data_IF_392123405810
#
_entry.id   IF_392123405810
#
_cell.length_a   1.000
_cell.length_b   1.000
_cell.length_c   1.000
_cell.angle_alpha   90.00
_cell.angle_beta   90.00
_cell.angle_gamma   90.00
#
_symmetry.space_group_name_H-M   'P 1'
#
loop_
_entity.id
_entity.type
_entity.pdbx_description
1 polymer ?
#
# COMPACT_ATOMS: atom_id res chain seq x y z
N UNK A 1 17.32 1.07 -2.36
CA UNK A 1 15.69 0.54 -2.26
C UNK A 1 15.54 -0.78 -1.28
N UNK A 2 14.42 -0.31 -0.76
CA UNK A 2 14.04 -1.64 0.43
C UNK A 2 13.13 -2.82 0.07
N UNK A 3 13.75 -4.18 -0.03
CA UNK A 3 13.33 -5.32 -0.64
C UNK A 3 12.16 -6.05 0.47
N UNK A 4 11.12 -6.49 0.12
CA UNK A 4 9.70 -7.06 0.57
C UNK A 4 10.43 -8.26 0.61
N UNK A 5 11.22 -9.06 1.19
CA UNK A 5 11.99 -10.14 1.54
C UNK A 5 11.61 -10.96 2.46
N UNK A 6 10.76 -11.07 3.58
CA UNK A 6 10.20 -11.66 4.12
C UNK A 6 8.54 -12.62 4.01
N UNK A 7 8.37 -12.33 2.92
CA UNK A 7 7.04 -13.25 2.44
C UNK A 7 7.01 -14.73 2.22
N UNK A 8 6.26 -15.48 2.97
CA UNK A 8 6.52 -17.48 2.84
C UNK A 8 5.21 -17.24 1.63
N UNK A 9 4.55 -16.39 1.66
CA UNK A 9 2.94 -16.92 0.92
C UNK A 9 2.66 -16.51 -0.23
N UNK A 10 4.01 -15.32 -0.35
CA UNK A 10 3.97 -14.59 -1.73
C UNK A 10 5.79 -14.41 -2.48
N UNK A 11 5.17 -15.10 -3.77
CA UNK A 11 6.91 -14.88 -4.47
C UNK A 11 6.79 -14.33 -5.94
N UNK A 12 7.73 -13.16 -5.55
CA UNK A 12 7.98 -13.04 -7.41
C UNK A 12 8.88 -13.85 -7.93
N UNK A 13 8.22 -14.88 -8.95
CA UNK A 13 8.98 -15.84 -9.21
C UNK A 13 10.08 -15.33 -10.47
N UNK A 14 9.62 -14.44 -11.20
CA UNK A 14 10.16 -13.96 -12.50
C UNK A 14 9.57 -12.74 -12.98
N UNK A 15 10.40 -12.29 -13.65
CA UNK A 15 9.83 -10.40 -14.14
C UNK A 15 10.41 -10.39 -15.84
N UNK A 16 9.77 -10.42 -17.08
CA UNK A 16 9.77 -10.58 -18.09
C UNK A 16 8.69 -9.90 -19.24
N UNK A 17 9.29 -9.10 -20.59
CA UNK A 17 8.04 -8.91 -21.58
C UNK A 17 7.27 -8.35 -20.88
N UNK A 18 7.51 -7.03 -19.82
CA UNK A 18 6.07 -6.73 -19.26
C UNK A 18 5.45 -7.09 -18.50
N UNK A 19 5.50 -8.08 -17.96
CA UNK A 19 4.66 -9.13 -17.14
C UNK A 19 5.76 -9.55 -15.72
N UNK A 20 4.98 -9.97 -14.68
CA UNK A 20 5.20 -10.83 -13.72
C UNK A 20 4.70 -11.91 -13.82
N UNK A 21 5.76 -13.09 -13.08
CA UNK A 21 5.41 -14.55 -12.58
C UNK A 21 5.07 -14.18 -11.57
N UNK A 22 3.57 -14.68 -10.52
CA UNK A 22 3.89 -14.41 -9.36
C UNK A 22 3.14 -15.38 -8.71
N UNK A 23 3.36 -16.35 -7.41
CA UNK A 23 3.12 -17.30 -6.78
C UNK A 23 2.60 -16.23 -5.45
N UNK A 24 0.88 -16.86 -5.24
CA UNK A 24 -0.09 -16.51 -3.85
C UNK A 24 -0.75 -17.74 -2.91
N UNK A 25 0.10 -17.93 -2.31
CA UNK A 25 0.39 -19.33 -1.62
C UNK A 25 0.18 -20.53 -2.74
N UNK A 26 -0.56 -21.33 -3.33
CA UNK A 26 -0.82 -22.20 -3.95
C UNK A 26 -0.91 -21.68 -5.15
N UNK A 27 -1.37 -20.25 -5.76
CA UNK A 27 -2.07 -19.60 -6.92
C UNK A 27 -1.20 -19.36 -7.36
N UNK A 28 -0.93 -19.66 -9.06
CA UNK A 28 0.00 -18.93 -9.89
C UNK A 28 -0.40 -18.05 -11.00
N UNK A 29 0.03 -16.50 -11.00
CA UNK A 29 -0.61 -15.69 -11.74
C UNK A 29 0.46 -14.99 -12.66
N UNK A 30 -0.17 -14.66 -13.23
CA UNK A 30 0.72 -13.75 -14.53
C UNK A 30 -0.26 -12.29 -15.08
N UNK A 31 0.65 -11.33 -14.66
CA UNK A 31 0.07 -10.02 -14.29
C UNK A 31 1.19 -8.86 -14.96
N UNK A 32 0.50 -7.86 -15.97
CA UNK A 32 1.42 -7.32 -16.58
C UNK A 32 1.81 -6.08 -15.47
N UNK A 33 2.84 -5.85 -15.96
CA UNK A 33 3.86 -4.58 -15.16
C UNK A 33 4.57 -3.64 -16.49
N UNK A 34 4.17 -2.05 -16.51
CA UNK A 34 4.73 -1.48 -17.15
C UNK A 34 5.91 -0.81 -16.98
N UNK A 35 6.39 -1.73 -15.93
CA UNK A 35 7.53 -0.66 -15.47
C UNK A 35 9.01 -1.93 -15.84
N UNK A 36 8.74 -3.68 -16.15
CA UNK A 36 9.44 -4.50 -16.86
C UNK A 36 9.50 -3.76 -18.17
N UNK A 37 10.92 -3.47 -18.63
CA UNK A 37 10.70 -3.00 -19.77
C UNK A 37 12.06 -3.87 -19.98
N UNK A 38 12.80 -4.93 -19.65
CA UNK A 38 13.48 -6.11 -20.19
C UNK A 38 13.09 -7.32 -20.39
N UNK A 39 13.14 -7.80 -21.53
CA UNK A 39 12.62 -9.12 -21.86
C UNK A 39 13.71 -10.25 -21.82
N UNK A 40 13.57 -11.15 -20.89
CA UNK A 40 14.75 -12.03 -20.58
C UNK A 40 14.35 -13.35 -20.99
N UNK A 41 14.81 -14.65 -21.25
CA UNK A 41 14.25 -15.88 -21.58
C UNK A 41 14.06 -15.86 -20.24
N UNK A 42 12.01 -16.64 -20.64
CA UNK A 42 11.43 -17.07 -19.76
C UNK A 42 11.68 -19.01 -19.20
N UNK A 43 12.85 -18.55 -18.55
CA UNK A 43 12.95 -20.59 -18.29
C UNK A 43 12.05 -20.76 -17.38
N UNK A 44 11.78 -20.04 -16.13
CA UNK A 44 10.28 -20.90 -15.15
C UNK A 44 9.45 -21.97 -15.78
N UNK A 45 9.49 -23.12 -15.61
CA UNK A 45 8.17 -23.39 -15.97
C UNK A 45 6.71 -23.37 -15.74
N UNK A 46 6.69 -22.70 -14.79
CA UNK A 46 5.76 -21.97 -14.04
C UNK A 46 4.80 -21.04 -14.59
N UNK A 47 5.56 -20.16 -15.76
CA UNK A 47 5.11 -19.34 -16.93
C UNK A 47 4.10 -19.88 -17.58
N UNK A 48 4.26 -21.35 -18.12
CA UNK A 48 3.28 -22.56 -19.00
C UNK A 48 2.28 -23.07 -17.93
N UNK A 49 2.40 -23.17 -16.40
CA UNK A 49 1.74 -23.50 -15.10
C UNK A 49 0.71 -22.40 -14.65
N UNK A 50 0.86 -21.54 -15.06
CA UNK A 50 -0.16 -20.38 -14.28
C UNK A 50 -1.15 -20.92 -14.25
N UNK A 51 -1.84 -20.36 -13.43
CA UNK A 51 -3.25 -20.65 -13.11
C UNK A 51 -4.54 -19.15 -13.84
N UNK A 52 -3.58 -18.46 -14.13
CA UNK A 52 -4.67 -17.09 -14.67
C UNK A 52 -3.22 -16.42 -14.93
N UNK A 53 -4.25 -15.60 -16.22
CA UNK A 53 -3.44 -14.01 -16.57
C UNK A 53 -4.02 -13.29 -17.12
N UNK A 54 -4.13 -11.90 -16.51
CA UNK A 54 -4.83 -10.82 -16.53
C UNK A 54 -4.18 -9.93 -18.37
N UNK A 55 -5.38 -10.05 -18.80
CA UNK A 55 -5.02 -9.19 -20.06
C UNK A 55 -5.64 -8.05 -20.07
N UNK A 56 -5.01 -6.65 -20.57
CA UNK A 56 -5.15 -5.30 -20.09
C UNK A 56 -6.21 -5.17 -21.70
N UNK A 57 -7.16 -4.42 -21.10
CA UNK A 57 -7.89 -3.49 -22.38
C UNK A 57 -7.29 -2.59 -22.99
N UNK A 58 -7.40 -2.07 -24.00
CA UNK A 58 -6.89 -0.73 -24.54
C UNK A 58 -7.99 0.07 -24.42
N UNK A 59 -8.99 -0.14 -23.70
CA UNK A 59 -10.27 0.98 -23.31
C UNK A 59 -10.28 1.14 -21.65
N UNK A 60 -9.15 0.25 -21.21
CA UNK A 60 -9.42 0.49 -19.82
C UNK A 60 -9.85 -0.49 -19.26
N UNK A 61 -9.07 -1.28 -17.62
CA UNK A 61 -9.31 -2.55 -17.57
C UNK A 61 -8.97 -3.72 -17.68
N UNK A 62 -9.85 -4.61 -17.97
CA UNK A 62 -9.61 -5.82 -18.85
C UNK A 62 -9.82 -6.96 -17.82
N UNK A 63 -9.38 -8.33 -18.46
CA UNK A 63 -9.98 -9.61 -17.90
C UNK A 63 -9.12 -10.71 -17.31
N UNK A 64 -9.47 -11.52 -16.42
CA UNK A 64 -8.42 -12.77 -16.25
C UNK A 64 -8.84 -13.99 -17.47
N UNK A 65 -7.65 -14.63 -18.09
CA UNK A 65 -7.68 -15.76 -18.89
C UNK A 65 -7.57 -16.64 -17.71
N UNK A 66 -8.47 -17.55 -17.34
CA UNK A 66 -7.87 -18.82 -16.27
C UNK A 66 -7.79 -19.81 -17.41
N UNK A 67 -6.41 -20.76 -16.83
CA UNK A 67 -5.92 -21.89 -17.32
C UNK A 67 -6.64 -23.06 -16.77
N UNK A 68 -6.50 -22.69 -15.43
CA UNK A 68 -6.87 -23.74 -14.04
C UNK A 68 -8.10 -23.60 -13.25
N UNK A 69 -8.46 -23.98 -11.85
CA UNK A 69 -9.62 -23.58 -11.70
C UNK A 69 -9.14 -22.50 -10.56
N UNK A 70 -9.55 -21.60 -10.00
CA UNK A 70 -8.78 -20.72 -8.58
C UNK A 70 -10.01 -20.43 -8.19
N UNK A 71 -9.77 -20.58 -6.46
CA UNK A 71 -11.17 -20.14 -5.91
C UNK A 71 -11.61 -18.32 -6.51
N UNK A 72 -12.67 -18.07 -5.77
CA UNK A 72 -13.20 -16.85 -5.82
C UNK A 72 -12.53 -16.09 -5.07
N UNK A 73 -12.75 -16.93 -3.82
CA UNK A 73 -11.42 -15.93 -2.72
C UNK A 73 -10.08 -17.02 -2.42
N UNK A 74 -9.49 -16.51 -1.84
CA UNK A 74 -8.04 -17.23 -1.05
C UNK A 74 -7.41 -16.38 0.07
N UNK A 75 -6.78 -16.99 0.77
CA UNK A 75 -5.74 -15.88 1.59
C UNK A 75 -4.41 -16.64 1.86
N UNK A 76 -3.60 -15.36 1.53
CA UNK A 76 -2.37 -15.51 2.39
C UNK A 76 -1.75 -14.75 3.62
N UNK A 77 -0.69 -15.22 3.94
CA UNK A 77 -0.36 -14.83 5.31
C UNK A 77 1.02 -13.95 5.60
N UNK A 78 1.38 -12.42 6.09
CA UNK A 78 2.68 -12.24 6.67
C UNK A 78 3.00 -11.87 7.71
N UNK A 79 3.46 -12.53 8.12
CA UNK A 79 3.64 -12.82 10.10
C UNK A 79 2.55 -13.54 10.48
N UNK A 80 1.27 -12.33 11.38
CA UNK A 80 0.26 -13.02 11.90
C UNK A 80 -0.91 -12.46 11.11
N UNK A 81 -0.69 -11.60 9.93
CA UNK A 81 -1.49 -10.86 9.29
C UNK A 81 -1.90 -11.95 8.08
N UNK A 82 -3.40 -12.06 7.91
CA UNK A 82 -4.32 -12.90 7.07
C UNK A 82 -5.16 -11.73 5.78
N UNK A 83 -4.72 -12.21 4.45
CA UNK A 83 -5.33 -10.85 3.69
C UNK A 83 -5.98 -12.14 2.51
N UNK A 84 -7.55 -11.83 2.48
CA UNK A 84 -7.94 -12.16 1.39
C UNK A 84 -7.65 -11.51 0.00
N UNK A 85 -7.50 -12.45 -0.85
CA UNK A 85 -7.35 -12.40 -2.26
C UNK A 85 -8.15 -12.87 -3.12
N UNK A 86 -8.84 -11.34 -4.21
CA UNK A 86 -9.87 -11.74 -5.14
C UNK A 86 -9.23 -11.57 -6.54
N UNK A 87 -9.44 -12.41 -7.15
CA UNK A 87 -9.29 -12.07 -9.22
C UNK A 87 -10.30 -10.72 -9.22
N UNK A 88 -9.97 -9.26 -9.61
CA UNK A 88 -10.73 -7.90 -10.18
C UNK A 88 -11.04 -8.15 -11.74
N UNK A 89 -11.75 -7.02 -11.43
CA UNK A 89 -11.86 -6.75 -12.99
C UNK A 89 -10.45 -5.80 -13.45
N UNK A 90 -9.76 -5.69 -12.65
CA UNK A 90 -8.35 -5.02 -12.57
C UNK A 90 -7.14 -6.12 -12.69
N UNK A 91 -6.28 -5.83 -13.07
CA UNK A 91 -5.09 -6.67 -12.79
C UNK A 91 -4.85 -6.80 -11.14
N UNK A 92 -5.27 -5.80 -10.45
CA UNK A 92 -4.62 -5.71 -8.60
C UNK A 92 -5.40 -7.06 -8.13
N UNK A 93 -5.09 -7.56 -7.17
CA UNK A 93 -5.62 -8.86 -6.09
C UNK A 93 -5.98 -8.79 -5.05
N UNK A 94 -5.96 -7.17 -3.76
CA UNK A 94 -6.82 -6.65 -3.17
C UNK A 94 -5.22 -6.55 -2.07
N UNK A 95 -3.84 -6.72 -3.16
CA UNK A 95 -2.53 -6.27 -1.87
C UNK A 95 -1.54 -6.12 -2.57
N UNK A 96 -0.65 -5.11 -2.22
CA UNK A 96 0.46 -4.40 -2.75
C UNK A 96 1.79 -5.37 -1.54
N UNK A 97 2.63 -6.51 -2.31
CA UNK A 97 3.28 -7.01 -1.43
C UNK A 97 4.47 -6.34 -1.02
N UNK A 98 4.74 -5.41 -2.09
CA UNK A 98 6.16 -4.43 -1.47
C UNK A 98 5.69 -3.58 -0.63
N UNK A 99 4.60 -3.24 -0.34
CA UNK A 99 4.59 -2.40 1.22
C UNK A 99 4.68 -3.14 2.15
N UNK A 100 4.45 -4.24 2.43
CA UNK A 100 5.28 -5.28 3.48
C UNK A 100 6.97 -4.39 4.29
N UNK A 101 7.28 -4.14 3.47
CA UNK A 101 8.93 -3.15 4.68
C UNK A 101 8.45 -1.85 4.95
N UNK A 102 7.29 -1.27 4.13
CA UNK A 102 6.73 0.33 5.04
C UNK A 102 6.08 -0.15 6.60
N UNK A 103 4.89 -2.05 6.25
CA UNK A 103 4.39 -2.18 7.31
C UNK A 103 5.04 -2.43 8.68
N UNK A 104 6.27 -3.06 8.08
CA UNK A 104 7.38 -3.42 9.48
C UNK A 104 8.20 -2.19 9.97
N UNK A 105 8.45 -1.42 8.85
CA UNK A 105 9.09 0.07 9.89
C UNK A 105 8.01 0.78 10.24
N UNK A 106 6.76 0.79 10.48
CA UNK A 106 5.68 1.48 11.05
C UNK A 106 5.24 0.71 12.22
N UNK A 107 5.28 -0.62 12.19
CA UNK A 107 4.98 -1.46 13.12
C UNK A 107 6.29 -1.60 13.89
N UNK A 108 7.59 -1.43 13.86
CA UNK A 108 9.11 -1.49 14.79
C UNK A 108 8.76 -0.22 15.27
N UNK A 109 8.17 1.00 14.78
CA UNK A 109 8.56 2.22 15.74
C UNK A 109 7.22 2.41 16.38
N UNK A 110 6.04 1.24 16.09
CA UNK A 110 4.93 1.91 16.92
C UNK A 110 4.93 1.03 18.37
N UNK A 111 5.72 -0.19 17.96
CA UNK A 111 6.07 -1.33 19.16
C UNK A 111 6.84 -0.63 20.15
N UNK A 112 8.11 0.43 20.12
CA UNK A 112 8.84 0.88 20.90
C UNK A 112 8.11 2.02 21.98
N UNK A 113 6.94 2.22 21.51
CA UNK A 113 6.20 3.72 22.18
C UNK A 113 5.50 3.14 23.36
N UNK A 114 5.89 3.04 24.96
CA UNK A 114 4.67 3.13 25.99
C UNK A 114 3.88 3.85 26.13
N UNK A 115 3.10 4.54 24.87
CA UNK A 115 2.16 4.91 25.23
C UNK A 115 0.90 4.73 24.02
N UNK A 116 -0.20 4.85 23.96
CA UNK A 116 -1.35 4.73 23.05
C UNK A 116 -1.00 5.67 21.83
N UNK A 117 -0.34 4.82 20.52
CA UNK A 117 -0.19 5.25 19.42
C UNK A 117 -1.47 5.91 18.23
N UNK A 118 -1.79 7.06 17.93
CA UNK A 118 -2.91 7.11 17.24
C UNK A 118 -2.32 7.72 15.83
N UNK A 119 -3.15 6.77 14.76
CA UNK A 119 -2.48 6.32 13.15
C UNK A 119 -3.68 6.79 12.61
N UNK A 120 -3.41 7.87 11.35
CA UNK A 120 -4.33 7.95 10.03
C UNK A 120 -3.87 7.48 8.96
N UNK A 121 -4.70 6.54 8.37
CA UNK A 121 -4.13 5.50 7.07
C UNK A 121 -5.07 6.43 5.97
N UNK A 122 -4.38 7.09 4.95
CA UNK A 122 -4.91 8.04 3.98
C UNK A 122 -5.05 6.93 2.51
N UNK A 123 -6.24 6.70 1.61
CA UNK A 123 -6.27 5.80 0.90
C UNK A 123 -5.87 4.56 1.29
N UNK A 124 -6.25 4.33 2.06
CA UNK A 124 -6.12 2.47 3.01
C UNK A 124 -6.22 1.42 2.08
N UNK A 125 -7.23 1.64 0.93
CA UNK A 125 -7.84 0.62 0.35
C UNK A 125 -7.85 -0.84 1.08
N UNK A 126 -7.51 -2.43 0.98
CA UNK A 126 -7.84 -3.12 1.50
C UNK A 126 -7.32 -3.32 3.27
N UNK A 127 -6.45 -2.62 3.84
CA UNK A 127 -6.31 -2.13 4.85
C UNK A 127 -5.41 -2.85 5.12
N UNK A 128 -4.42 -3.04 4.64
CA UNK A 128 -3.60 -3.49 5.03
C UNK A 128 -2.28 -3.24 5.75
N UNK A 129 -2.17 -2.13 5.44
CA UNK A 129 -1.09 -0.89 6.67
C UNK A 129 -2.30 -0.61 7.65
N UNK A 130 -3.33 -0.54 8.07
CA UNK A 130 -4.04 -0.49 8.96
C UNK A 130 -3.78 -1.62 10.05
N UNK A 131 -4.01 -2.86 9.71
CA UNK A 131 -4.00 -3.63 10.45
C UNK A 131 -2.50 -4.08 10.52
N UNK A 132 -1.25 -3.56 10.30
CA UNK A 132 -0.12 -3.99 10.60
C UNK A 132 0.52 -3.08 11.28
N UNK A 133 0.06 -1.39 11.39
CA UNK A 133 -0.13 -0.86 12.44
C UNK A 133 -1.39 -1.22 14.04
N UNK A 134 -2.50 -1.84 13.22
CA UNK A 134 -3.24 -1.98 14.84
C UNK A 134 -2.31 -3.71 15.26
N UNK A 135 -1.98 -4.45 14.78
CA UNK A 135 -1.23 -5.43 15.52
C UNK A 135 -0.09 -5.09 16.54
N UNK A 136 0.82 -4.11 15.64
CA UNK A 136 1.82 -3.22 16.55
C UNK A 136 1.10 -2.56 17.47
N UNK A 137 -0.37 -2.30 18.34
CA UNK A 137 -0.36 -1.71 19.02
C UNK A 137 -1.29 -0.63 18.99
N UNK A 138 -1.41 -0.47 17.46
CA UNK A 138 -2.07 1.32 17.61
C UNK A 138 -3.47 1.06 17.29
N UNK A 139 -3.96 2.40 17.71
CA UNK A 139 -5.43 2.78 17.39
C UNK A 139 -5.39 3.42 15.78
N UNK A 140 -6.07 3.15 14.93
CA UNK A 140 -6.23 3.51 13.24
C UNK A 140 -7.57 4.03 13.10
N UNK A 141 -7.45 5.24 12.19
CA UNK A 141 -8.33 5.72 11.71
C UNK A 141 -8.09 5.49 9.85
N UNK A 142 -8.62 4.37 9.65
CA UNK A 142 -8.46 4.05 8.09
C UNK A 142 -9.91 4.85 7.22
N UNK A 143 -9.37 5.51 6.49
CA UNK A 143 -9.98 6.22 5.47
C UNK A 143 -10.14 5.90 3.70
N UNK A 144 -11.11 5.48 3.45
CA UNK A 144 -10.58 5.36 1.95
C UNK A 144 -12.27 5.66 1.31
N UNK A 145 -12.14 6.41 0.08
CA UNK A 145 -13.13 6.75 -0.92
C UNK A 145 -14.23 5.61 -1.28
N UNK A 146 -13.39 4.15 -1.47
CA UNK A 146 -14.35 2.95 -2.16
C UNK A 146 -14.89 2.05 -1.06
N UNK A 147 -16.59 1.57 -1.06
CA UNK A 147 -17.06 1.40 -0.02
C UNK A 147 -16.90 0.02 -0.64
N UNK A 148 -16.25 -0.76 -1.36
CA UNK A 148 -15.88 -1.86 -1.74
C UNK A 148 -14.64 -2.88 -0.51
N UNK A 149 -13.42 -1.47 -0.87
CA UNK A 149 -11.92 -1.81 -0.27
C UNK A 149 -12.03 -1.88 1.29
N UNK A 150 -12.98 -0.38 1.85
CA UNK A 150 -13.31 -0.59 3.36
C UNK A 150 -13.77 -2.19 3.63
N UNK A 151 -14.75 -2.70 3.16
CA UNK A 151 -15.64 -3.70 3.54
C UNK A 151 -14.74 -4.76 3.43
N UNK A 152 -14.12 -4.94 2.64
CA UNK A 152 -12.65 -5.65 1.99
C UNK A 152 -11.60 -5.86 3.82
N UNK A 153 -10.90 -4.16 3.82
CA UNK A 153 -10.23 -4.14 4.84
C UNK A 153 -10.80 -4.67 6.34
N UNK A 154 -12.38 -5.10 6.25
CA UNK A 154 -13.10 -5.32 7.59
C UNK A 154 -13.14 -6.82 7.22
N UNK A 155 -13.23 -7.43 6.58
CA UNK A 155 -12.84 -8.49 6.54
C UNK A 155 -11.39 -9.52 6.79
N UNK A 156 -10.38 -8.64 6.35
CA UNK A 156 -9.05 -8.79 6.56
C UNK A 156 -8.94 -8.67 8.01
N UNK A 157 -9.60 -7.65 8.71
CA UNK A 157 -9.65 -7.22 9.96
C UNK A 157 -10.35 -8.84 10.71
N UNK A 158 -11.17 -9.76 10.41
CA UNK A 158 -11.90 -10.36 10.96
C UNK A 158 -10.69 -11.70 10.84
N UNK A 159 -10.17 -11.74 9.46
CA UNK A 159 -9.60 -12.92 8.79
C UNK A 159 -7.71 -12.78 9.74
N UNK A 160 -7.51 -11.95 10.37
CA UNK A 160 -6.43 -11.90 11.11
C UNK A 160 -6.56 -11.46 12.42
N UNK A 161 -7.48 -12.03 13.26
CA UNK A 161 -8.72 -11.94 14.85
C UNK A 161 -8.17 -10.55 15.08
N UNK A 162 -8.08 -9.61 14.59
CA UNK A 162 -7.85 -8.36 14.45
C UNK A 162 -9.33 -7.30 14.79
N UNK A 163 -10.79 -8.08 14.73
CA UNK A 163 -11.63 -7.36 14.90
C UNK A 163 -12.14 -6.37 15.81
N UNK A 164 -11.87 -6.84 16.83
CA UNK A 164 -12.14 -6.27 18.16
C UNK A 164 -11.24 -5.28 18.65
N UNK A 165 -9.88 -4.62 17.65
CA UNK A 165 -8.78 -4.03 18.00
C UNK A 165 -9.43 -2.60 17.82
N UNK A 166 -8.67 -1.41 18.42
CA UNK A 166 -9.54 -0.04 17.78
C UNK A 166 -8.70 0.55 16.62
N UNK A 167 -10.12 0.28 15.58
CA UNK A 167 -10.08 0.87 14.17
C UNK A 167 -11.25 1.78 13.82
N UNK A 168 -11.33 2.51 13.20
CA UNK A 168 -12.25 3.55 12.94
C UNK A 168 -12.48 3.47 11.22
N UNK A 169 -12.90 2.63 10.66
CA UNK A 169 -13.06 1.99 9.24
C UNK A 169 -14.73 3.40 8.82
N UNK A 170 -13.74 4.50 7.80
CA UNK A 170 -14.55 5.58 6.93
C UNK A 170 -14.37 5.52 5.42
N UNK A 171 -15.70 5.07 4.55
CA UNK A 171 -15.87 5.44 3.22
C UNK A 171 -15.78 7.06 3.36
N UNK A 172 -14.86 8.23 2.61
CA UNK A 172 -15.12 9.08 2.71
C UNK A 172 -14.20 9.36 1.71
N UNK A 173 -14.05 10.93 1.12
CA UNK A 173 -12.66 11.68 0.47
C UNK A 173 -11.80 12.15 1.29
N UNK A 174 -10.54 11.61 1.11
CA UNK A 174 -9.61 11.92 2.18
C UNK A 174 -9.17 13.33 2.57
N UNK A 175 -9.28 13.90 1.52
CA UNK A 175 -8.88 15.94 2.04
C UNK A 175 -10.13 16.39 2.50
N UNK A 176 -11.46 15.72 2.30
CA UNK A 176 -12.72 16.11 3.09
C UNK A 176 -12.22 15.83 4.64
N UNK A 177 -12.24 14.55 4.62
CA UNK A 177 -11.93 14.05 6.10
C UNK A 177 -10.34 14.46 6.91
N UNK A 178 -10.11 15.25 6.24
CA UNK A 178 -8.49 15.73 7.17
C UNK A 178 -8.89 17.30 7.37
N UNK A 179 -9.75 18.00 6.51
CA UNK A 179 -10.35 19.07 6.39
C UNK A 179 -11.51 19.27 7.56
N UNK A 180 -11.97 18.37 7.62
CA UNK A 180 -12.93 17.74 9.35
C UNK A 180 -12.37 17.10 10.76
N UNK A 181 -11.05 16.58 10.28
CA UNK A 181 -10.32 16.33 11.55
C UNK A 181 -9.51 17.46 12.12
N UNK A 182 -8.77 18.36 10.99
CA UNK A 182 -8.79 20.04 11.32
C UNK A 182 -9.65 20.80 12.32
N UNK A 183 -10.78 21.02 11.72
CA UNK A 183 -11.57 21.67 12.61
C UNK A 183 -12.00 21.03 13.95
N UNK A 184 -11.97 19.79 13.80
CA UNK A 184 -11.96 19.07 15.17
C UNK A 184 -10.94 19.45 16.00
N UNK A 185 -9.73 19.84 15.78
CA UNK A 185 -8.91 19.87 16.70
C UNK A 185 -8.11 18.47 17.23
N UNK A 186 -8.47 17.18 16.01
CA UNK A 186 -7.87 16.15 16.29
C UNK A 186 -6.63 15.92 15.68
N UNK A 187 -5.87 15.09 16.44
CA UNK A 187 -4.09 14.99 16.12
C UNK A 187 -3.82 13.77 16.13
N UNK A 188 -2.66 13.33 15.20
CA UNK A 188 -2.63 11.69 14.70
C UNK A 188 -0.70 11.39 15.56
N UNK A 189 -0.03 10.68 15.71
CA UNK A 189 0.95 10.35 15.94
C UNK A 189 1.99 10.11 15.11
N UNK A 190 1.22 9.08 14.28
CA UNK A 190 1.77 8.16 12.49
C UNK A 190 0.57 8.72 11.61
N UNK A 191 1.04 9.44 10.24
CA UNK A 191 0.19 9.50 8.99
C UNK A 191 0.93 8.51 8.18
N UNK A 192 0.07 8.31 7.66
CA UNK A 192 0.40 7.27 6.36
C UNK A 192 -0.76 7.43 5.39
N UNK A 193 -0.18 7.75 3.77
CA UNK A 193 -0.93 7.94 2.81
C UNK A 193 -0.39 6.83 1.22
N UNK A 194 -1.09 6.74 1.10
CA UNK A 194 -0.59 5.88 -1.01
C UNK A 194 -1.70 5.99 -1.45
N UNK A 195 -1.28 7.47 -2.12
CA UNK A 195 -2.39 7.91 -2.73
C UNK A 195 -2.29 8.04 -4.69
N UNK A 196 -3.58 7.39 -5.14
CA UNK A 196 -3.10 6.82 -6.73
C UNK A 196 -3.34 8.18 -7.42
N UNK A 197 -2.34 7.65 -8.38
CA UNK A 197 -2.63 8.85 -9.70
C UNK A 197 -3.66 9.68 -9.81
N UNK A 198 -4.89 9.04 -10.42
CA UNK A 198 -5.69 9.51 -10.59
C UNK A 198 -6.90 9.00 -9.64
N UNK A 199 -8.00 9.36 -9.13
CA UNK A 199 -9.10 8.66 -8.31
C UNK A 199 -10.59 9.90 -8.67
N UNK A 200 -12.17 9.16 -8.18
CA UNK A 200 -12.73 9.33 -7.78
C UNK A 200 -13.27 9.45 -6.23
N UNK A 201 -13.75 10.48 -5.83
CA UNK A 201 -13.87 10.54 -4.18
C UNK A 201 -15.80 9.79 -4.53
N UNK A 202 -16.22 9.51 -3.32
CA UNK A 202 -17.77 9.20 -2.99
C UNK A 202 -18.72 10.31 -3.68
N UNK A 203 -18.78 11.66 -3.56
CA UNK A 203 -19.27 12.82 -4.42
C UNK A 203 -19.00 12.74 -5.66
N UNK A 204 -18.44 12.42 -5.97
CA UNK A 204 -17.27 12.39 -7.29
C UNK A 204 -16.43 13.70 -7.76
N UNK A 205 -16.13 13.89 -6.45
CA UNK A 205 -14.62 14.97 -6.61
C UNK A 205 -13.72 13.83 -7.31
N UNK A 206 -12.66 14.57 -8.14
CA UNK A 206 -11.82 14.54 -8.54
C UNK A 206 -10.12 14.50 -8.03
N UNK A 207 -9.20 13.33 -7.88
CA UNK A 207 -8.14 13.38 -7.28
C UNK A 207 -7.51 13.18 -8.55
N UNK A 208 -6.46 14.22 -8.53
CA UNK A 208 -5.52 14.00 -9.70
C UNK A 208 -3.57 14.25 -8.74
N UNK A 209 -3.20 13.30 -8.34
CA UNK A 209 -1.83 13.03 -7.40
C UNK A 209 -0.78 14.29 -8.02
N UNK A 210 -0.51 14.92 -8.96
CA UNK A 210 0.09 16.06 -9.43
C UNK A 210 -0.31 17.83 -8.98
N UNK A 211 -1.61 17.83 -8.83
CA UNK A 211 -2.63 18.89 -8.32
C UNK A 211 -2.27 18.83 -6.89
N UNK A 212 -2.87 17.85 -6.15
CA UNK A 212 -2.84 17.86 -4.82
C UNK A 212 -2.10 17.07 -3.51
N UNK A 213 -1.49 16.30 -4.56
CA UNK A 213 -0.39 15.57 -3.04
C UNK A 213 0.09 17.17 -2.02
N UNK A 214 0.65 17.62 -2.85
CA UNK A 214 1.26 18.79 -1.93
C UNK A 214 0.62 19.87 -0.82
N UNK A 215 -0.61 20.11 -1.46
CA UNK A 215 -1.87 20.84 -0.65
C UNK A 215 -2.24 19.62 0.22
N UNK A 216 -2.62 19.01 -0.13
CA UNK A 216 -3.01 17.26 0.70
C UNK A 216 -1.74 16.92 1.90
N UNK A 217 -0.68 17.06 1.67
CA UNK A 217 0.05 17.01 2.72
C UNK A 217 0.81 18.23 3.46
N UNK A 218 0.36 19.37 3.29
CA UNK A 218 0.45 20.58 4.16
C UNK A 218 -0.77 20.40 4.75
N UNK A 219 -1.58 20.18 4.69
CA UNK A 219 -3.15 20.02 5.76
C UNK A 219 -2.71 18.67 6.54
N UNK A 220 -2.71 17.44 6.01
CA UNK A 220 -1.96 16.30 6.90
C UNK A 220 -0.73 16.98 7.87
N UNK A 221 0.08 17.84 7.91
CA UNK A 221 1.28 18.24 8.81
C UNK A 221 0.60 18.88 9.91
N UNK A 222 -0.39 19.56 9.60
CA UNK A 222 -1.00 19.90 11.03
C UNK A 222 -1.95 19.28 12.01
N UNK A 223 -2.28 18.20 11.53
CA UNK A 223 -3.05 16.76 12.36
C UNK A 223 -1.89 16.12 12.98
N UNK A 224 -0.68 16.51 13.17
CA UNK A 224 0.57 15.77 13.22
C UNK A 224 0.71 16.12 15.28
N UNK A 225 0.68 15.11 16.23
CA UNK A 225 0.80 15.37 17.24
C UNK A 225 1.72 16.07 18.42
N UNK A 226 1.40 16.48 19.37
CA UNK A 226 2.78 17.61 20.02
C UNK A 226 4.19 16.53 20.28
N UNK A 227 3.77 14.94 20.19
CA UNK A 227 4.82 14.56 19.77
C UNK A 227 4.73 13.00 18.68
N UNK A 228 5.35 13.49 17.57
CA UNK A 228 4.57 12.56 16.29
C UNK A 228 5.83 11.71 16.54
N UNK A 229 5.43 10.31 15.40
CA UNK A 229 6.17 9.36 15.73
C UNK A 229 6.72 9.53 14.07
N UNK A 230 5.49 9.24 13.11
CA UNK A 230 5.94 9.28 11.73
C UNK A 230 5.07 9.74 10.45
N UNK A 231 5.73 10.49 9.66
CA UNK A 231 4.99 10.56 8.37
C UNK A 231 5.10 10.06 7.18
N UNK A 232 4.64 8.89 6.62
CA UNK A 232 4.50 8.14 5.48
C UNK A 232 3.72 8.43 3.69
N UNK A 233 4.53 8.76 2.77
CA UNK A 233 4.15 8.95 1.66
C UNK A 233 4.98 7.86 0.59
N UNK A 234 3.80 6.66 0.56
CA UNK A 234 4.45 5.89 -0.62
C UNK A 234 3.34 6.62 -2.31
N UNK A 235 3.74 6.21 -3.55
CA UNK A 235 3.28 6.36 -4.55
C UNK A 235 3.89 5.59 -5.95
N UNK A 236 3.08 5.17 -6.33
CA UNK A 236 3.39 4.31 -7.61
C UNK A 236 3.29 5.08 -8.86
N UNK A 237 3.32 6.73 -9.19
CA UNK A 237 2.88 7.58 -10.19
C UNK A 237 3.92 7.92 -10.32
N UNK A 238 4.30 7.30 -12.07
CA UNK A 238 5.53 7.35 -12.82
C UNK A 238 6.10 9.43 -12.77
N UNK A 239 7.36 9.63 -12.70
CA UNK A 239 7.58 11.03 -12.65
C UNK A 239 8.21 11.50 -11.01
N UNK A 240 7.12 10.62 -10.03
CA UNK A 240 7.18 10.61 -8.64
C UNK A 240 7.78 9.98 -8.02
N UNK A 241 9.27 10.76 -8.32
CA UNK A 241 10.37 9.72 -7.53
C UNK A 241 10.66 9.94 -6.25
N UNK A 242 11.40 9.14 -5.46
CA UNK A 242 12.01 9.04 -4.06
C UNK A 242 11.90 10.57 -3.45
N UNK A 243 13.41 11.22 -3.95
CA UNK A 243 13.76 12.54 -4.03
C UNK A 243 13.03 13.67 -4.60
N UNK A 244 11.59 13.64 -5.28
CA UNK A 244 10.76 14.55 -5.27
C UNK A 244 9.91 14.45 -3.92
N UNK A 245 9.31 13.52 -3.75
CA UNK A 245 8.30 12.81 -2.30
C UNK A 245 9.35 13.48 -0.92
N UNK A 246 10.42 13.41 -0.75
CA UNK A 246 11.36 13.64 0.04
C UNK A 246 11.62 15.12 0.34
N UNK A 247 11.50 15.78 -0.90
CA UNK A 247 11.17 17.36 -0.85
C UNK A 247 10.14 17.91 -0.32
N UNK A 248 8.63 16.97 -0.87
CA UNK A 248 7.53 17.46 -0.55
C UNK A 248 7.32 17.49 0.94
N UNK A 249 7.91 16.32 0.89
CA UNK A 249 7.58 16.29 2.75
C UNK A 249 8.33 17.09 3.56
N UNK A 250 9.59 16.82 3.62
CA UNK A 250 10.51 18.05 3.72
C UNK A 250 10.49 19.24 4.12
N UNK A 251 9.65 19.93 3.01
CA UNK A 251 9.30 21.32 2.45
C UNK A 251 8.17 21.45 3.74
N UNK A 252 7.58 20.97 4.40
CA UNK A 252 6.31 20.94 4.76
C UNK A 252 6.52 20.96 6.03
N UNK A 253 7.39 19.86 6.48
CA UNK A 253 7.47 19.26 7.60
C UNK A 253 7.69 20.66 8.94
N UNK A 254 7.09 20.90 10.21
CA UNK A 254 7.58 21.42 11.36
C UNK A 254 9.38 22.25 11.26
N UNK A 255 9.61 23.71 11.46
CA UNK A 255 11.06 23.63 11.64
C UNK A 255 11.71 23.38 13.34
N UNK A 256 11.96 22.21 13.05
CA UNK A 256 12.74 21.44 14.54
C UNK A 256 12.08 20.69 14.58
N UNK A 257 11.16 20.15 13.58
CA UNK A 257 10.71 18.76 14.52
C UNK A 257 11.35 17.65 14.95
N UNK A 258 12.67 18.11 14.52
CA UNK A 258 13.88 16.48 15.05
C UNK A 258 13.56 15.17 13.90
N UNK A 259 14.24 13.99 14.31
CA UNK A 259 13.99 12.81 13.45
C UNK A 259 14.59 13.02 12.32
N UNK A 260 14.74 11.94 11.21
CA UNK A 260 15.12 11.41 10.29
C UNK A 260 13.70 11.52 9.10
N UNK A 261 14.71 12.16 7.82
CA UNK A 261 13.22 12.06 6.95
C UNK A 261 14.28 11.61 5.61
N UNK A 262 13.43 10.18 5.02
CA UNK A 262 14.27 9.34 4.18
C UNK A 262 13.58 9.27 2.95
N UNK A 263 13.91 8.71 1.86
CA UNK A 263 13.19 8.54 1.12
C UNK A 263 14.10 7.46 -0.11
N UNK A 264 13.45 6.69 -0.53
CA UNK A 264 13.72 5.42 -1.32
C UNK A 264 12.73 4.38 -2.34
N UNK A 265 13.66 3.54 -3.01
CA UNK A 265 12.42 2.89 -3.75
C UNK A 265 11.87 1.34 -3.28
N UNK A 266 10.81 0.94 -2.76
CA UNK A 266 10.22 -0.23 -2.61
C UNK A 266 10.36 -1.11 -3.34
N UNK A 267 10.54 -2.50 -3.68
CA UNK A 267 10.71 -3.25 -4.38
C UNK A 267 10.36 -5.00 -4.09
N UNK A 268 9.98 -5.54 -4.90
CA UNK A 268 9.94 -7.23 -5.02
C UNK A 268 11.01 -7.81 -5.03
N UNK A 269 12.05 -8.54 -4.35
CA UNK A 269 12.92 -9.77 -4.98
C UNK A 269 12.39 -10.76 -6.18
N UNK A 270 13.19 -10.77 -7.29
CA UNK A 270 13.07 -11.68 -8.26
C UNK A 270 13.86 -13.35 -7.83
N UNK A 271 12.78 -13.92 -8.12
CA UNK A 271 13.39 -15.42 -7.58
C UNK A 271 14.47 -15.80 -8.72
N UNK A 272 14.07 -15.40 -10.29
CA UNK A 272 14.50 -16.06 -11.23
C UNK A 272 15.87 -15.50 -11.54
N UNK A 273 16.12 -14.17 -11.22
CA UNK A 273 17.04 -12.89 -11.02
C UNK A 273 18.15 -12.71 -10.40
N UNK A 274 17.41 -13.06 -9.36
CA UNK A 274 18.26 -12.60 -8.02
C UNK A 274 18.42 -10.96 -7.46
N UNK A 275 17.84 -10.70 -8.28
CA UNK A 275 17.46 -9.17 -8.71
C UNK A 275 16.32 -8.30 -7.84
N UNK A 276 16.30 -7.33 -7.65
CA UNK A 276 14.95 -6.68 -7.13
C UNK A 276 14.40 -5.98 -8.11
N UNK A 277 12.52 -6.00 -8.60
CA UNK A 277 12.14 -5.37 -9.01
C UNK A 277 11.77 -4.05 -8.46
N UNK A 278 11.88 -2.59 -8.49
CA UNK A 278 11.27 -1.73 -8.05
C UNK A 278 9.97 -1.65 -8.68
N UNK A 279 9.10 -1.39 -7.25
CA UNK A 279 7.98 -1.18 -7.70
C UNK A 279 6.98 0.16 -7.43
N UNK A 280 7.38 0.75 -6.22
CA UNK A 280 6.59 2.11 -6.12
C UNK A 280 8.03 2.77 -5.16
N UNK A 281 8.15 3.89 -4.61
CA UNK A 281 8.61 5.00 -4.21
C UNK A 281 7.83 5.37 -2.69
N UNK A 282 8.83 5.46 -2.01
CA UNK A 282 8.67 5.98 -0.22
C UNK A 282 9.39 7.10 0.31
N UNK A 283 8.51 8.22 0.63
CA UNK A 283 9.42 9.05 1.85
C UNK A 283 8.90 9.12 3.34
N UNK A 284 9.58 8.94 4.15
CA UNK A 284 9.06 9.02 5.34
C UNK A 284 10.14 9.44 6.45
N UNK A 285 9.41 10.73 7.16
CA UNK A 285 10.09 10.45 8.46
C UNK A 285 9.64 10.15 9.72
N UNK A 286 10.46 10.48 10.73
CA UNK A 286 10.50 9.44 11.72
C UNK A 286 11.34 9.87 12.79
N UNK A 287 10.30 10.11 14.21
CA UNK A 287 11.26 10.68 14.90
C UNK A 287 12.45 9.56 15.59
#
# INVERSE_FOLDING_TARGET
>A
MRAADKWKDYELLDASGGERLERWGDIILIRPDPQILWDTPKKDPRWKQAHARYHRSNTGGGQWERYRSIPDSWQIAYGELLFALKPMGFKHTGLFPEQAVNWDAMAALIKKENRPVRVLNLFGYTGAATLACVAAGAHVTHVDASKGMVAWGKENAVASGLADRPMRWLVDDCGKFVQRELRRGNTYDGILMDPPSYGRGPGGEVWKLEEQIYPLVAECVKLLSDDPLFFLINSYTTGLSPSVMQYVLGSLLPTGIGGTLSADEIGLPVTASGLVLPCGATAMWHK
#
